data_IF_796286533283
#
_entry.id   IF_796286533283
#
_cell.length_a   1.000
_cell.length_b   1.000
_cell.length_c   1.000
_cell.angle_alpha   90.00
_cell.angle_beta   90.00
_cell.angle_gamma   90.00
#
_symmetry.space_group_name_H-M   'P 1'
#
loop_
_entity.id
_entity.type
_entity.pdbx_description
1 polymer ?
#
# COMPACT_ATOMS: atom_id res chain seq x y z
N UNK A 1 2.43 -25.38 7.51
CA UNK A 1 1.36 -24.44 7.26
C UNK A 1 1.59 -22.86 6.91
N UNK A 2 0.94 -22.70 6.09
CA UNK A 2 0.48 -21.52 5.31
C UNK A 2 0.36 -20.55 6.72
N UNK A 3 1.36 -19.29 6.55
CA UNK A 3 0.35 -18.43 7.35
C UNK A 3 -0.27 -17.52 6.30
N UNK A 4 -0.95 -16.85 7.81
CA UNK A 4 -2.69 -15.95 6.80
C UNK A 4 -2.05 -14.85 7.70
N UNK A 5 -2.52 -13.50 7.23
CA UNK A 5 -2.89 -12.19 7.45
C UNK A 5 -4.27 -12.22 7.35
N UNK A 6 -4.49 -11.02 8.26
CA UNK A 6 -6.03 -10.71 8.17
C UNK A 6 -6.16 -9.12 6.92
N UNK A 7 -6.53 -8.88 6.22
CA UNK A 7 -7.06 -7.65 5.37
C UNK A 7 -7.59 -6.55 5.95
N UNK A 8 -7.37 -5.60 6.83
CA UNK A 8 -8.23 -4.67 8.21
C UNK A 8 -8.58 -3.70 7.25
N UNK A 9 -8.54 -3.96 5.82
CA UNK A 9 -9.30 -2.52 5.27
C UNK A 9 -10.72 -3.10 4.56
N UNK A 10 -10.89 -4.26 4.65
CA UNK A 10 -12.12 -5.21 4.20
C UNK A 10 -12.95 -6.20 5.25
N UNK A 11 -11.69 -6.39 6.57
CA UNK A 11 -11.93 -7.69 7.27
C UNK A 11 -12.08 -6.22 8.98
N UNK A 12 -13.64 -6.69 9.43
CA UNK A 12 -13.76 -6.07 11.19
C UNK A 12 -14.24 -4.53 10.41
N UNK A 13 -15.05 -4.31 9.84
CA UNK A 13 -15.52 -3.06 8.91
C UNK A 13 -16.30 -2.52 10.14
N UNK A 14 -17.16 -3.45 10.93
CA UNK A 14 -17.60 -3.25 11.80
C UNK A 14 -17.23 -1.84 12.96
N UNK A 15 -15.61 -2.53 13.05
CA UNK A 15 -15.05 -1.45 14.16
C UNK A 15 -13.80 -0.17 13.22
N UNK A 16 -14.01 0.44 14.38
CA UNK A 16 -12.80 1.54 13.86
C UNK A 16 -11.50 1.24 13.63
N UNK A 17 -10.99 1.84 12.57
CA UNK A 17 -9.70 1.43 11.52
C UNK A 17 -9.02 0.75 12.46
N UNK A 18 -8.54 1.46 13.84
CA UNK A 18 -7.13 0.65 14.31
C UNK A 18 -7.84 0.13 15.95
N UNK A 19 -9.27 -0.02 15.70
CA UNK A 19 -9.65 -1.27 16.93
C UNK A 19 -9.62 -2.72 15.67
N UNK A 20 -9.52 -2.78 14.64
CA UNK A 20 -9.20 -3.90 13.70
C UNK A 20 -7.91 -4.60 14.08
N UNK A 21 -6.90 -3.97 14.60
CA UNK A 21 -5.80 -4.71 14.78
C UNK A 21 -5.74 -5.41 15.77
N UNK A 22 -6.35 -5.08 16.89
CA UNK A 22 -7.15 -5.91 18.64
C UNK A 22 -7.54 -6.75 17.85
N UNK A 23 -8.95 -7.03 17.28
CA UNK A 23 -9.40 -7.69 16.86
C UNK A 23 -8.83 -8.59 16.12
N UNK A 24 -8.02 -8.62 14.78
CA UNK A 24 -7.28 -9.69 14.44
C UNK A 24 -6.34 -10.34 15.01
N UNK A 25 -5.55 -10.37 16.42
CA UNK A 25 -5.36 -10.97 16.99
C UNK A 25 -5.53 -11.39 17.99
N UNK A 26 -7.19 -11.44 17.95
CA UNK A 26 -7.96 -12.13 19.15
C UNK A 26 -8.49 -12.94 18.62
N UNK A 27 -8.58 -13.07 17.37
CA UNK A 27 -9.11 -14.40 16.60
C UNK A 27 -7.79 -15.10 15.64
N UNK A 28 -6.72 -14.74 16.36
CA UNK A 28 -5.62 -15.60 16.20
C UNK A 28 -4.79 -15.49 14.77
N UNK A 29 -4.99 -13.94 14.27
CA UNK A 29 -3.80 -13.69 12.59
C UNK A 29 -2.55 -13.21 13.61
N UNK A 30 -1.17 -13.20 13.39
CA UNK A 30 0.07 -13.43 13.50
C UNK A 30 0.33 -11.89 12.71
N UNK A 31 -0.36 -11.62 11.82
CA UNK A 31 0.02 -10.66 10.45
C UNK A 31 -1.24 -10.20 10.22
N UNK A 32 -0.86 -8.60 9.31
CA UNK A 32 -1.96 -7.71 8.49
C UNK A 32 -1.72 -7.24 7.64
N UNK A 33 -2.42 -6.82 6.97
CA UNK A 33 -2.43 -5.58 5.63
C UNK A 33 -3.69 -4.95 5.88
N UNK A 34 -2.96 -3.82 6.16
CA UNK A 34 -3.75 -2.11 5.92
C UNK A 34 -3.28 -1.50 4.90
N UNK A 35 -4.31 -1.60 3.99
CA UNK A 35 -4.06 -1.11 2.75
C UNK A 35 -3.58 0.89 2.22
N UNK A 36 -4.12 1.23 3.44
CA UNK A 36 -4.15 3.10 3.52
C UNK A 36 -3.77 3.32 4.52
N UNK A 37 -2.74 3.56 4.66
CA UNK A 37 -1.85 3.73 6.21
C UNK A 37 -1.85 4.94 6.15
N UNK A 38 -1.83 6.34 4.95
CA UNK A 38 -1.46 7.45 5.27
C UNK A 38 -2.60 8.64 6.20
N UNK A 39 -3.32 8.02 6.74
CA UNK A 39 -4.32 8.61 7.98
C UNK A 39 -3.72 8.65 9.25
N UNK A 40 -2.86 8.23 9.12
CA UNK A 40 -2.16 7.23 10.90
C UNK A 40 -0.73 7.94 10.90
N UNK A 41 -0.44 8.76 12.23
CA UNK A 41 0.91 8.61 11.96
C UNK A 41 1.91 7.47 12.17
N UNK A 42 3.02 7.06 12.08
CA UNK A 42 3.60 6.25 12.05
C UNK A 42 4.13 5.45 12.94
N UNK A 43 4.14 6.63 13.97
CA UNK A 43 4.40 6.17 15.40
C UNK A 43 3.00 5.72 16.35
N UNK A 44 2.15 6.39 16.08
CA UNK A 44 0.59 5.20 16.18
C UNK A 44 0.33 4.18 16.06
N UNK A 45 0.88 3.64 14.67
CA UNK A 45 0.71 2.47 14.06
C UNK A 45 1.60 1.71 14.52
N UNK A 46 3.17 1.86 14.51
CA UNK A 46 4.10 1.42 15.44
C UNK A 46 3.53 0.64 16.39
N UNK A 47 3.16 1.90 17.42
CA UNK A 47 2.66 1.57 18.84
C UNK A 47 1.83 0.29 19.04
N UNK A 48 0.29 0.64 18.05
CA UNK A 48 -0.41 -0.36 17.61
C UNK A 48 -0.33 -1.58 17.01
N UNK A 49 0.44 -1.73 16.50
CA UNK A 49 1.22 -2.99 16.08
C UNK A 49 1.98 -3.98 17.16
N UNK A 50 2.86 -3.22 17.98
CA UNK A 50 3.68 -3.69 18.47
C UNK A 50 3.35 -4.41 20.32
N UNK A 51 1.75 -3.49 20.54
CA UNK A 51 0.53 -3.67 21.84
C UNK A 51 -0.23 -5.34 21.66
N UNK A 52 -0.26 -5.08 19.95
CA UNK A 52 -0.86 -6.59 19.24
C UNK A 52 -0.02 -7.74 19.11
N UNK A 53 0.97 -7.78 18.99
CA UNK A 53 1.95 -8.54 18.37
C UNK A 53 1.49 -8.97 17.27
N UNK A 54 1.32 -7.97 16.57
CA UNK A 54 1.08 -7.98 14.69
C UNK A 54 2.25 -7.37 14.07
N UNK A 55 2.73 -8.23 12.43
CA UNK A 55 3.62 -7.83 11.71
C UNK A 55 2.53 -7.35 10.98
N UNK A 56 2.93 -6.53 10.55
CA UNK A 56 2.21 -5.32 8.81
C UNK A 56 3.01 -6.17 7.87
N UNK A 57 2.53 -6.00 6.90
CA UNK A 57 2.78 -7.27 5.73
C UNK A 57 3.23 -6.42 4.59
N UNK A 58 1.74 -5.67 4.10
CA UNK A 58 1.14 -5.02 3.23
C UNK A 58 0.42 -3.82 3.21
N UNK A 59 1.42 -2.90 2.71
CA UNK A 59 0.73 -1.52 2.16
C UNK A 59 0.33 -1.59 0.77
N UNK A 60 -0.49 -0.75 0.43
CA UNK A 60 -0.55 -0.01 -0.86
C UNK A 60 -0.02 1.57 -1.09
N UNK A 61 0.62 1.86 -2.28
CA UNK A 61 0.52 2.98 -2.72
C UNK A 61 -1.30 4.08 -2.52
N UNK A 62 -0.51 5.51 -2.28
CA UNK A 62 -1.99 5.93 -2.41
C UNK A 62 -2.64 6.03 -3.52
N UNK A 63 -3.74 5.98 -3.17
CA UNK A 63 -4.86 6.09 -4.62
C UNK A 63 -4.99 6.97 -5.50
N UNK A 64 -4.32 8.39 -5.20
CA UNK A 64 -4.62 9.63 -5.64
C UNK A 64 -5.60 10.28 -4.98
N UNK A 65 -6.52 10.99 -6.10
CA UNK A 65 -7.89 11.44 -5.45
C UNK A 65 -9.19 10.74 -5.52
N UNK A 66 -9.42 10.23 -4.08
CA UNK A 66 -10.07 9.00 -3.44
C UNK A 66 -12.06 9.31 -3.71
N UNK A 67 -11.81 10.75 -3.18
CA UNK A 67 -12.98 10.91 -3.38
C UNK A 67 -13.63 11.60 -5.24
N UNK A 68 -12.82 11.68 -6.11
CA UNK A 68 -12.89 11.64 -7.82
C UNK A 68 -12.63 10.06 -8.19
N UNK A 69 -13.02 9.03 -6.96
CA UNK A 69 -12.78 7.39 -7.59
C UNK A 69 -11.44 7.33 -8.17
N UNK A 70 -10.42 7.53 -8.20
CA UNK A 70 -9.26 7.07 -8.35
C UNK A 70 -8.84 6.28 -7.75
N UNK A 71 -8.40 5.14 -8.80
CA UNK A 71 -7.94 3.79 -8.26
C UNK A 71 -6.12 3.14 -8.31
N UNK A 72 -5.59 4.83 -7.79
CA UNK A 72 -3.95 4.75 -8.33
C UNK A 72 -3.25 5.90 -9.56
N UNK A 73 -2.20 5.96 -9.63
CA UNK A 73 -1.63 7.09 -10.29
C UNK A 73 -0.47 6.15 -11.59
N UNK A 74 0.03 4.87 -11.30
CA UNK A 74 1.04 4.86 -11.32
C UNK A 74 1.46 4.37 -13.12
N UNK A 75 0.03 4.23 -13.95
CA UNK A 75 0.22 3.64 -15.13
C UNK A 75 -0.39 5.03 -15.68
N UNK A 76 -0.28 6.39 -14.89
CA UNK A 76 -1.69 7.30 -15.81
C UNK A 76 -0.16 8.41 -16.04
N UNK A 77 -0.26 8.60 -17.81
CA UNK A 77 0.34 9.27 -18.75
C UNK A 77 0.14 10.84 -17.89
N UNK A 78 1.72 11.89 -17.97
CA UNK A 78 1.35 12.88 -17.49
C UNK A 78 1.57 12.95 -15.58
N UNK A 79 1.68 11.93 -15.02
CA UNK A 79 1.14 12.27 -13.93
C UNK A 79 2.85 11.78 -13.07
N UNK A 80 3.92 10.76 -13.68
CA UNK A 80 4.79 10.23 -13.63
C UNK A 80 5.31 11.06 -11.84
N UNK A 81 5.28 12.59 -12.48
CA UNK A 81 6.06 12.95 -11.14
C UNK A 81 5.41 12.83 -9.15
N UNK A 82 4.22 12.69 -9.91
CA UNK A 82 3.28 12.36 -8.57
C UNK A 82 3.23 10.91 -8.13
N UNK A 83 3.41 10.10 -9.24
CA UNK A 83 3.93 9.07 -8.62
C UNK A 83 5.10 8.79 -7.89
N UNK A 84 6.49 9.59 -8.58
CA UNK A 84 7.30 9.42 -7.73
C UNK A 84 7.36 9.79 -6.39
N UNK A 85 6.37 11.19 -6.01
CA UNK A 85 6.41 11.28 -4.76
C UNK A 85 5.33 10.56 -3.65
N UNK A 86 4.16 9.68 -4.10
CA UNK A 86 3.71 8.81 -4.13
C UNK A 86 4.36 7.10 -3.53
N UNK A 87 5.10 7.06 -4.15
CA UNK A 87 5.97 6.04 -3.93
C UNK A 87 6.86 5.98 -2.94
N UNK A 88 7.57 7.28 -3.44
CA UNK A 88 8.50 7.56 -1.74
C UNK A 88 7.65 7.72 -0.13
N UNK A 89 6.76 8.27 -0.29
CA UNK A 89 6.01 8.17 0.92
C UNK A 89 5.77 7.18 1.23
N UNK A 90 4.85 5.97 0.34
CA UNK A 90 4.55 4.52 0.81
C UNK A 90 5.92 3.89 0.67
N UNK A 91 6.77 3.83 0.83
CA UNK A 91 8.35 3.23 0.78
C UNK A 91 8.80 4.22 2.42
N UNK A 92 9.10 5.21 2.86
CA UNK A 92 8.89 5.34 3.85
C UNK A 92 8.15 5.22 5.07
N UNK A 93 6.68 4.84 4.92
CA UNK A 93 5.52 3.72 5.50
C UNK A 93 6.01 2.60 5.72
N UNK A 94 6.12 1.67 5.08
CA UNK A 94 6.82 0.20 4.67
C UNK A 94 7.99 0.01 5.15
N UNK A 95 8.66 0.65 5.31
CA UNK A 95 9.95 0.84 5.71
C UNK A 95 10.24 0.88 7.59
N UNK A 96 9.68 2.06 8.08
CA UNK A 96 9.17 2.44 9.31
C UNK A 96 7.98 1.29 10.34
N UNK A 97 7.75 1.05 8.95
CA UNK A 97 6.38 -0.05 10.05
C UNK A 97 6.72 -1.75 9.92
N UNK A 98 7.93 -1.60 9.08
CA UNK A 98 8.45 -3.06 8.46
C UNK A 98 7.50 -3.86 7.79
N UNK A 99 6.82 -3.43 7.14
CA UNK A 99 5.90 -3.78 6.07
C UNK A 99 7.14 -4.11 4.51
N UNK A 100 7.17 -5.83 4.33
CA UNK A 100 8.21 -6.06 3.16
C UNK A 100 7.38 -5.78 1.95
N UNK A 101 5.91 -5.61 1.60
CA UNK A 101 5.37 -5.47 0.32
C UNK A 101 4.88 -4.36 0.48
N UNK A 102 4.71 -3.74 -0.86
CA UNK A 102 3.56 -2.92 -1.52
C UNK A 102 3.27 -2.71 -2.49
N UNK A 103 1.91 -3.13 -2.55
CA UNK A 103 0.54 -3.23 -4.07
C UNK A 103 1.02 -1.64 -4.63
N UNK A 104 1.77 -1.49 -6.12
CA UNK A 104 1.44 -0.48 -6.65
C UNK A 104 0.34 -0.10 -7.32
N UNK A 105 -0.72 0.74 -7.15
CA UNK A 105 -2.14 0.75 -7.54
C UNK A 105 -1.66 1.70 -8.39
N UNK A 106 -1.82 1.15 -10.12
CA UNK A 106 -1.84 1.04 -11.19
C UNK A 106 -2.65 2.59 -11.71
N UNK A 107 -3.84 2.50 -11.25
CA UNK A 107 -5.01 3.38 -11.73
C UNK A 107 -6.38 3.17 -12.95
N UNK A 108 -6.79 3.90 -13.01
CA UNK A 108 -7.98 3.37 -14.47
C UNK A 108 -7.20 4.30 -15.57
N UNK A 109 -7.88 3.41 -16.74
CA UNK A 109 -7.60 4.03 -18.04
C UNK A 109 -8.05 5.63 -18.23
N UNK A 110 -7.27 6.83 -18.23
CA UNK A 110 -7.97 7.90 -18.34
C UNK A 110 -9.25 8.48 -19.57
N UNK A 111 -10.08 8.85 -20.34
CA UNK A 111 -11.05 8.84 -21.22
C UNK A 111 -9.16 9.63 -22.27
N UNK A 112 -9.92 9.51 -23.48
CA UNK A 112 -8.58 9.91 -23.90
C UNK A 112 -6.79 9.19 -24.23
N UNK A 113 -6.90 8.29 -22.96
CA UNK A 113 -5.76 7.62 -23.58
C UNK A 113 -5.98 5.62 -23.75
N UNK A 114 -4.71 5.62 -24.31
CA UNK A 114 -4.72 4.28 -25.06
C UNK A 114 -4.56 3.13 -23.46
N UNK A 115 -4.65 2.01 -23.16
CA UNK A 115 -3.93 0.96 -22.42
C UNK A 115 -2.75 0.99 -22.60
N UNK A 116 -2.25 0.66 -24.14
CA UNK A 116 -0.96 0.92 -24.00
C UNK A 116 0.11 1.76 -23.83
N UNK A 117 -0.68 3.03 -23.80
CA UNK A 117 0.31 4.42 -23.29
C UNK A 117 0.32 4.71 -21.76
N UNK A 118 -0.67 3.47 -20.87
CA UNK A 118 -0.83 3.06 -19.98
C UNK A 118 0.54 2.46 -19.44
N UNK A 119 0.21 1.08 -19.69
CA UNK A 119 1.02 -0.20 -19.72
C UNK A 119 2.51 0.65 -20.04
N UNK A 120 2.87 1.21 -21.07
CA UNK A 120 4.42 1.88 -21.01
C UNK A 120 4.81 2.95 -19.64
N UNK A 121 3.59 3.80 -19.40
CA UNK A 121 4.06 5.03 -18.40
C UNK A 121 4.22 3.82 -17.23
N UNK A 122 3.85 2.44 -16.81
CA UNK A 122 3.72 2.05 -15.60
C UNK A 122 4.94 1.02 -15.87
N UNK A 123 5.59 0.75 -17.01
CA UNK A 123 6.56 0.08 -16.69
C UNK A 123 7.93 0.56 -16.52
N UNK A 124 7.88 2.19 -17.11
CA UNK A 124 8.91 3.18 -17.26
C UNK A 124 8.78 3.64 -15.58
N UNK A 125 7.91 3.49 -14.63
CA UNK A 125 7.72 4.12 -13.16
C UNK A 125 8.06 2.94 -12.26
N UNK A 126 7.99 1.75 -12.91
CA UNK A 126 8.40 0.16 -12.00
C UNK A 126 9.79 0.59 -11.65
N UNK A 127 10.59 0.84 -13.22
CA UNK A 127 11.85 0.90 -13.56
C UNK A 127 12.81 1.25 -12.67
N UNK A 128 11.80 2.72 -12.76
CA UNK A 128 12.55 3.77 -11.61
C UNK A 128 12.50 3.42 -9.89
N UNK A 129 11.05 2.68 -9.28
CA UNK A 129 10.82 2.73 -8.11
C UNK A 129 11.31 0.82 -7.72
N UNK A 130 11.48 0.07 -8.38
CA UNK A 130 11.65 -0.95 -7.78
C UNK A 130 13.22 -1.30 -7.34
N UNK A 131 14.27 -0.57 -7.93
CA UNK A 131 15.82 -0.55 -7.60
C UNK A 131 15.87 0.40 -5.91
N UNK A 132 14.88 1.32 -6.28
CA UNK A 132 14.77 1.82 -4.91
C UNK A 132 13.61 1.25 -3.76
N UNK A 133 13.19 0.49 -4.31
CA UNK A 133 12.35 -0.37 -3.08
C UNK A 133 13.48 -1.36 -2.70
N UNK A 134 13.75 -2.56 -3.65
CA UNK A 134 15.06 -3.49 -3.42
C UNK A 134 16.20 -3.02 -2.23
N UNK A 135 16.44 -1.70 -2.88
CA UNK A 135 17.73 -1.29 -1.45
C UNK A 135 16.94 -1.12 -0.32
N UNK A 136 15.81 -1.10 0.19
CA UNK A 136 14.97 -1.22 1.40
C UNK A 136 14.29 -2.58 1.73
N UNK A 137 15.10 -3.69 0.80
CA UNK A 137 14.39 -5.06 1.23
C UNK A 137 12.94 -4.84 0.84
N UNK A 138 12.12 -4.14 0.48
CA UNK A 138 10.74 -4.69 0.01
C UNK A 138 10.66 -4.71 -1.51
N UNK A 139 9.71 -5.52 -1.57
CA UNK A 139 9.22 -6.36 -2.81
C UNK A 139 7.63 -5.20 -3.51
N UNK A 140 7.78 -4.88 -4.98
CA UNK A 140 6.88 -4.25 -5.05
C UNK A 140 5.82 -5.36 -5.63
N UNK A 141 5.02 -5.32 -6.07
CA UNK A 141 3.51 -5.93 -6.37
C UNK A 141 2.70 -5.74 -7.34
N UNK A 142 2.56 -5.79 -7.89
CA UNK A 142 1.48 -5.38 -9.38
C UNK A 142 0.13 -6.74 -9.15
N UNK A 143 -1.21 -6.18 -9.56
CA UNK A 143 -2.38 -6.79 -9.84
C UNK A 143 -3.10 -6.37 -11.04
#
# INVERSE_FOLDING_TARGET
MPRLAANLTTMFTELAPVERFAAARQVGFDAVEYLQPYGHAVEELKSILTDNELELILVNTRMGNAEAGERGVAALPGRENEFKAIVSESLEYASELGAGLIHVMAGVVPEGSTTRECEDVFIENLRVAAPIAANLGITLLIE
#
